data_IF_333736356391
#
_entry.id   IF_333736356391
#
_cell.length_a   1.000
_cell.length_b   1.000
_cell.length_c   1.000
_cell.angle_alpha   90.00
_cell.angle_beta   90.00
_cell.angle_gamma   90.00
#
_symmetry.space_group_name_H-M   'P 1'
#
loop_
_entity.id
_entity.type
_entity.pdbx_description
1 polymer ?
#
# COMPACT_ATOMS: atom_id res chain seq x y z
N UNK A 1 16.71 -34.26 1.47
CA UNK A 1 16.97 -33.36 0.67
C UNK A 1 15.75 -31.44 2.17
N UNK A 2 16.39 -31.59 3.11
CA UNK A 2 15.44 -30.71 3.87
C UNK A 2 15.01 -29.64 3.52
N UNK A 3 13.49 -28.96 3.49
CA UNK A 3 13.34 -27.76 3.07
C UNK A 3 12.76 -26.72 3.86
N UNK A 4 13.25 -25.41 3.91
CA UNK A 4 13.38 -24.19 4.46
C UNK A 4 12.23 -23.76 5.06
N UNK A 5 11.50 -23.87 6.17
CA UNK A 5 10.41 -23.44 6.57
C UNK A 5 10.80 -21.85 6.85
N UNK A 6 10.46 -20.83 6.53
CA UNK A 6 10.72 -19.42 6.84
C UNK A 6 9.46 -19.04 7.51
N UNK A 7 9.98 -18.18 8.45
CA UNK A 7 9.39 -16.42 8.71
C UNK A 7 7.48 -16.19 8.24
N UNK A 8 7.70 -16.84 7.13
CA UNK A 8 6.25 -16.36 6.72
C UNK A 8 4.82 -15.75 7.34
N UNK A 9 5.01 -16.60 8.70
CA UNK A 9 3.97 -16.32 9.53
C UNK A 9 3.67 -15.39 10.06
N UNK A 10 5.13 -14.56 10.87
CA UNK A 10 5.12 -13.48 11.33
C UNK A 10 4.60 -12.09 10.71
N UNK A 11 5.50 -11.83 9.61
CA UNK A 11 4.58 -10.88 8.76
C UNK A 11 2.98 -10.98 8.26
N UNK A 12 2.71 -12.25 8.26
CA UNK A 12 1.32 -12.62 7.64
C UNK A 12 0.43 -12.48 9.17
N UNK A 13 0.91 -12.56 10.24
CA UNK A 13 0.05 -12.16 11.86
C UNK A 13 0.09 -10.33 11.93
N UNK A 14 1.38 -9.72 11.37
CA UNK A 14 1.29 -8.64 11.85
C UNK A 14 0.13 -8.00 10.68
N UNK A 15 0.32 -8.30 9.73
CA UNK A 15 -0.68 -7.79 8.07
C UNK A 15 -1.91 -8.04 8.71
N UNK A 16 -2.36 -9.13 9.45
CA UNK A 16 -3.47 -9.64 9.94
C UNK A 16 -4.13 -8.83 11.38
N UNK A 17 -2.88 -7.91 12.17
CA UNK A 17 -3.10 -7.43 13.26
C UNK A 17 -3.37 -6.00 12.86
N UNK A 18 -2.66 -5.11 11.71
CA UNK A 18 -3.03 -4.39 11.34
C UNK A 18 -4.09 -3.81 10.67
N UNK A 19 -4.54 -4.57 9.77
CA UNK A 19 -6.02 -5.13 8.47
C UNK A 19 -7.20 -5.12 9.93
N UNK A 20 -7.12 -5.98 10.82
CA UNK A 20 -7.92 -5.65 11.88
C UNK A 20 -8.15 -4.66 12.74
N UNK A 21 -7.71 -3.70 13.00
CA UNK A 21 -6.99 -2.64 13.65
C UNK A 21 -7.67 -1.41 12.53
N UNK A 22 -7.59 -1.43 11.37
CA UNK A 22 -8.22 -0.72 10.40
C UNK A 22 -9.71 -0.95 10.51
N UNK A 23 -9.97 -2.37 10.08
CA UNK A 23 -11.66 -2.90 10.28
C UNK A 23 -12.33 -2.16 11.39
N UNK A 24 -11.91 -1.98 12.65
CA UNK A 24 -12.80 -2.13 13.74
C UNK A 24 -12.03 -0.46 13.81
N UNK A 25 -11.81 0.56 13.05
CA UNK A 25 -11.60 1.87 13.14
C UNK A 25 -10.47 2.69 14.20
N UNK A 26 -9.42 1.38 14.53
CA UNK A 26 -8.42 2.15 15.53
C UNK A 26 -8.00 2.32 14.59
N UNK A 27 -7.14 2.24 13.57
CA UNK A 27 -6.39 2.62 12.67
C UNK A 27 -7.23 3.15 11.52
N UNK A 28 -6.97 4.49 11.03
CA UNK A 28 -7.49 5.55 10.47
C UNK A 28 -7.26 6.01 8.94
N UNK A 29 -7.97 5.63 7.93
CA UNK A 29 -6.83 6.81 6.65
C UNK A 29 -6.24 8.03 6.94
N UNK A 30 -5.57 7.98 6.86
CA UNK A 30 -4.34 9.27 7.18
C UNK A 30 -3.48 9.28 8.79
N UNK A 31 -3.68 8.23 9.04
CA UNK A 31 -3.19 7.88 10.44
C UNK A 31 -1.67 7.29 10.08
N UNK A 32 -0.48 7.70 10.65
CA UNK A 32 1.01 7.10 10.60
C UNK A 32 0.97 5.73 11.21
N UNK A 33 1.50 5.01 10.64
CA UNK A 33 2.30 4.11 11.28
C UNK A 33 3.60 4.66 12.05
N UNK A 34 3.82 3.23 13.01
CA UNK A 34 5.13 3.92 13.79
C UNK A 34 6.37 3.19 12.95
N UNK A 35 7.04 4.44 13.54
CA UNK A 35 8.49 3.62 12.72
C UNK A 35 8.78 2.47 12.41
N UNK A 36 9.23 1.80 11.83
CA UNK A 36 9.80 0.10 11.37
C UNK A 36 10.35 -0.77 12.49
N UNK A 37 11.32 0.00 12.99
CA UNK A 37 11.95 -0.08 14.57
C UNK A 37 11.51 -0.29 15.58
N UNK A 38 10.31 0.87 15.88
CA UNK A 38 9.14 1.18 16.93
C UNK A 38 8.40 -0.03 17.24
N UNK A 39 7.26 -0.19 15.53
CA UNK A 39 6.54 -1.36 15.57
C UNK A 39 7.59 -3.16 15.76
N UNK A 40 8.52 -3.18 15.76
CA UNK A 40 9.64 -4.50 15.63
C UNK A 40 9.53 -4.54 17.11
N UNK A 41 9.98 -3.45 17.70
CA UNK A 41 9.57 -3.29 19.80
C UNK A 41 8.21 -4.12 19.77
N UNK A 42 7.44 -2.95 19.56
CA UNK A 42 5.74 -3.56 19.95
C UNK A 42 5.64 -4.67 19.99
N UNK A 43 5.61 -5.25 18.54
CA UNK A 43 5.39 -7.15 18.11
C UNK A 43 6.28 -7.54 18.69
N UNK A 44 7.48 -7.50 19.20
CA UNK A 44 8.88 -8.91 19.31
C UNK A 44 9.23 -9.38 18.31
N UNK A 45 9.58 -8.94 17.43
CA UNK A 45 9.72 -9.59 16.22
C UNK A 45 10.91 -8.74 15.57
N UNK A 46 11.65 -8.89 14.05
CA UNK A 46 12.63 -8.55 13.47
C UNK A 46 12.34 -7.30 12.62
N UNK A 47 12.95 -6.24 12.68
CA UNK A 47 13.12 -5.81 11.59
C UNK A 47 12.08 -5.89 10.34
N UNK A 48 12.72 -7.28 9.82
CA UNK A 48 13.14 -7.81 8.67
C UNK A 48 11.47 -8.23 8.03
N UNK A 49 10.88 -9.34 9.55
CA UNK A 49 9.64 -8.84 9.38
C UNK A 49 8.62 -8.36 9.32
N UNK A 50 8.92 -7.00 9.93
CA UNK A 50 7.93 -5.63 9.98
C UNK A 50 7.96 -5.16 8.36
N UNK A 51 9.53 -5.16 7.84
CA UNK A 51 9.92 -4.48 6.62
C UNK A 51 8.39 -5.15 5.55
N UNK A 52 8.78 -6.42 6.02
CA UNK A 52 8.00 -7.90 4.85
C UNK A 52 6.09 -6.91 5.04
N UNK A 53 5.69 -7.24 6.62
CA UNK A 53 4.28 -6.92 6.92
C UNK A 53 3.95 -5.23 6.26
N UNK A 54 5.21 -4.22 6.17
CA UNK A 54 4.65 -3.15 5.85
C UNK A 54 4.87 -3.26 4.41
N UNK A 55 5.47 -3.79 3.55
CA UNK A 55 5.42 -3.94 1.78
C UNK A 55 3.92 -4.91 1.48
N UNK A 56 3.71 -5.72 1.96
CA UNK A 56 2.65 -6.53 2.28
C UNK A 56 1.12 -5.69 1.96
N UNK A 57 1.10 -4.49 3.30
CA UNK A 57 -0.26 -3.69 3.76
C UNK A 57 0.37 -2.59 2.12
N UNK A 58 0.98 -2.06 2.10
CA UNK A 58 1.42 -1.24 0.50
C UNK A 58 0.97 -2.17 -0.40
N UNK A 59 0.98 -3.15 -0.49
CA UNK A 59 0.28 -4.09 -1.72
C UNK A 59 -0.69 -4.43 -2.18
N UNK A 60 -1.58 -4.69 -0.92
CA UNK A 60 -3.05 -4.54 -0.40
C UNK A 60 -3.58 -3.29 -0.58
N UNK A 61 -2.53 -1.88 -0.81
CA UNK A 61 -3.15 -0.39 -0.72
C UNK A 61 -3.90 -0.23 0.50
N UNK A 62 -3.83 -0.58 1.68
CA UNK A 62 -3.63 -0.64 2.80
C UNK A 62 -2.79 0.41 3.55
N UNK A 63 -1.48 0.90 3.41
CA UNK A 63 -0.70 1.42 3.40
C UNK A 63 0.16 2.40 2.22
N UNK A 64 0.82 3.48 2.84
CA UNK A 64 1.53 4.14 1.65
C UNK A 64 2.61 4.76 2.00
N UNK A 65 4.15 4.61 1.35
CA UNK A 65 5.14 4.96 2.09
C UNK A 65 5.17 6.13 1.61
N UNK A 66 5.17 7.28 1.94
CA UNK A 66 6.38 8.80 1.83
C UNK A 66 7.80 8.78 2.13
N UNK A 67 8.99 9.29 1.45
CA UNK A 67 10.01 9.52 1.56
C UNK A 67 10.14 10.79 2.42
N UNK A 68 10.90 10.32 3.70
CA UNK A 68 10.97 11.27 4.48
C UNK A 68 9.74 11.36 5.96
N UNK A 69 8.49 11.27 5.60
CA UNK A 69 7.43 11.46 6.23
C UNK A 69 7.03 10.05 6.98
N UNK A 70 7.32 9.19 6.25
CA UNK A 70 7.11 7.42 6.76
C UNK A 70 5.92 6.79 6.51
N UNK A 71 5.40 6.36 7.19
CA UNK A 71 4.28 4.93 6.64
C UNK A 71 2.53 5.54 6.71
N UNK A 72 1.93 5.92 6.20
CA UNK A 72 0.31 6.11 6.02
C UNK A 72 -0.58 5.09 6.05
N UNK A 73 -1.58 5.22 6.75
CA UNK A 73 -2.85 4.43 6.10
C UNK A 73 -3.68 4.79 5.31
N UNK A 74 -4.02 4.09 4.65
CA UNK A 74 -5.37 4.44 3.48
C UNK A 74 -6.24 4.00 3.69
N UNK A 75 -7.35 4.49 2.62
CA UNK A 75 -8.69 4.11 2.49
C UNK A 75 -8.60 3.07 1.95
N UNK A 76 -7.75 2.58 0.94
CA UNK A 76 -8.11 1.65 -0.04
C UNK A 76 -8.23 2.16 -1.21
N UNK A 77 -9.19 3.21 -1.74
CA UNK A 77 -9.63 3.53 -2.70
C UNK A 77 -8.68 3.40 -3.71
N UNK A 78 -7.62 4.42 -3.76
CA UNK A 78 -6.86 4.12 -5.02
C UNK A 78 -6.29 3.06 -5.67
N UNK A 79 -5.93 2.13 -4.61
CA UNK A 79 -5.40 0.72 -4.86
C UNK A 79 -6.74 0.00 -5.61
N UNK A 80 -8.22 0.10 -5.19
CA UNK A 80 -9.20 -0.47 -6.35
C UNK A 80 -9.33 0.12 -7.67
N UNK A 81 -9.02 1.51 -7.98
CA UNK A 81 -8.79 2.40 -8.64
C UNK A 81 -7.75 2.26 -9.73
N UNK A 82 -6.46 1.70 -9.17
CA UNK A 82 -5.31 1.31 -9.47
C UNK A 82 -5.32 -0.10 -10.45
N UNK A 83 -6.52 -1.41 -9.82
CA UNK A 83 -6.78 -2.37 -10.27
C UNK A 83 -7.79 -2.63 -11.57
N UNK A 84 -8.55 -1.56 -11.61
CA UNK A 84 -9.21 -1.60 -12.34
C UNK A 84 -8.87 -0.93 -13.63
N UNK A 85 -7.92 0.21 -13.57
CA UNK A 85 -7.63 0.68 -14.39
C UNK A 85 -6.52 -0.05 -15.15
N UNK A 86 -5.54 -1.30 -14.36
CA UNK A 86 -4.45 -2.09 -15.10
C UNK A 86 -5.70 -3.05 -15.66
N UNK A 87 -6.99 -3.46 -14.99
CA UNK A 87 -7.74 -4.19 -15.89
C UNK A 87 -8.17 -3.98 -17.53
N UNK A 88 -8.73 -2.51 -17.35
CA UNK A 88 -8.93 -1.61 -18.65
C UNK A 88 -7.90 -2.02 -19.50
N UNK A 89 -6.87 -1.39 -19.11
CA UNK A 89 -5.12 -1.37 -20.21
C UNK A 89 -5.24 -3.22 -20.90
N UNK A 90 -5.04 -3.89 -19.91
CA UNK A 90 -4.60 -4.98 -20.01
C UNK A 90 -5.85 -6.00 -21.30
N UNK A 91 -7.04 -5.42 -20.65
CA UNK A 91 -8.13 -5.73 -21.80
C UNK A 91 -7.95 -5.22 -22.97
N UNK A 92 -7.75 -3.75 -23.22
CA UNK A 92 -7.82 -2.85 -24.68
C UNK A 92 -6.09 -2.92 -25.46
N UNK A 93 -6.12 -3.72 -25.65
CA UNK A 93 -4.44 -4.11 -26.65
C UNK A 93 -3.96 -2.96 -27.01
N UNK A 94 -2.95 -2.31 -27.47
CA UNK A 94 -1.99 -1.55 -27.70
C UNK A 94 -2.57 -0.24 -27.96
N UNK A 95 -3.69 0.50 -27.90
CA UNK A 95 -4.53 1.47 -27.93
C UNK A 95 -4.88 1.90 -26.33
N UNK A 96 -4.41 0.96 -25.38
CA UNK A 96 -4.30 1.69 -23.78
C UNK A 96 -3.17 2.93 -23.38
N UNK A 97 -2.12 3.20 -24.02
CA UNK A 97 -0.98 3.76 -23.39
C UNK A 97 -1.58 5.21 -24.08
N UNK A 98 -2.11 5.32 -25.41
CA UNK A 98 -2.84 6.35 -26.24
C UNK A 98 -3.88 7.20 -25.03
N UNK A 99 -4.86 5.74 -24.36
CA UNK A 99 -5.92 6.26 -23.67
C UNK A 99 -5.61 6.88 -21.99
N UNK A 100 -4.43 6.42 -21.72
CA UNK A 100 -3.64 7.03 -20.89
C UNK A 100 -3.20 8.58 -20.86
N UNK A 101 -2.56 8.57 -22.07
CA UNK A 101 -2.43 9.99 -22.44
C UNK A 101 -3.43 11.00 -22.49
N UNK A 102 -4.35 10.85 -23.02
CA UNK A 102 -5.82 11.41 -23.05
C UNK A 102 -6.63 11.72 -22.02
N UNK A 103 -6.36 10.79 -21.04
CA UNK A 103 -7.04 10.92 -19.24
C UNK A 103 -5.57 11.86 -18.61
N UNK A 104 -4.31 11.76 -19.23
CA UNK A 104 -3.70 12.65 -18.68
C UNK A 104 -3.90 14.24 -18.61
N UNK A 105 -3.80 14.24 -20.38
CA UNK A 105 -4.20 15.39 -20.29
C UNK A 105 -5.01 16.16 -20.10
N UNK A 106 -6.31 15.92 -19.63
CA UNK A 106 -7.55 16.38 -18.85
C UNK A 106 -7.00 16.63 -17.82
N UNK A 107 -6.71 15.48 -16.68
CA UNK A 107 -6.65 15.95 -15.37
C UNK A 107 -5.34 16.87 -15.25
N UNK A 108 -4.16 16.25 -15.52
CA UNK A 108 -3.27 16.65 -14.73
C UNK A 108 -3.34 18.27 -15.16
N UNK A 109 -3.87 19.63 -16.06
CA UNK A 109 -3.73 20.94 -15.77
C UNK A 109 -4.66 21.49 -14.19
N UNK A 110 -5.66 20.87 -14.00
CA UNK A 110 -6.42 20.83 -13.25
C UNK A 110 -5.37 20.43 -11.78
N UNK A 111 -5.16 19.18 -11.75
CA UNK A 111 -4.58 18.71 -10.44
C UNK A 111 -3.11 20.02 -10.24
N UNK A 112 -2.47 20.12 -11.55
CA UNK A 112 -1.72 20.97 -10.96
C UNK A 112 -2.37 22.62 -10.78
N UNK A 113 -3.05 22.97 -10.94
CA UNK A 113 -3.39 24.18 -10.67
C UNK A 113 -3.96 24.12 -9.40
N UNK A 114 -4.93 23.33 -8.70
CA UNK A 114 -4.63 22.83 -7.44
C UNK A 114 -4.02 22.60 -6.17
N UNK A 115 -2.44 22.42 -6.87
CA UNK A 115 -1.65 22.10 -5.77
C UNK A 115 -0.86 23.28 -5.52
N UNK A 116 -0.89 24.40 -6.42
CA UNK A 116 -0.33 26.04 -6.23
C UNK A 116 -0.94 26.41 -5.01
#
# INVERSE_FOLDING_TARGET
MYKVVRSSRLYEQIVQQIEGSILKGVLKPGDQLPAERELAQQFGVSRTAVREAIKALREKGLAEAYSGRGTFITDGRSQAIRQSLDLMLKIGQAEGSIHLAEVREILEPEIAFRAA
#
